data_IF_918727040325
#
_entry.id   IF_918727040325
#
_cell.length_a   1.000
_cell.length_b   1.000
_cell.length_c   1.000
_cell.angle_alpha   90.00
_cell.angle_beta   90.00
_cell.angle_gamma   90.00
#
_symmetry.space_group_name_H-M   'P 1'
#
loop_
_entity.id
_entity.type
_entity.pdbx_description
1 polymer ?
#
# COMPACT_ATOMS: atom_id res chain seq x y z
N UNK A 1 -4.34 1.25 -7.51
CA UNK A 1 -4.92 2.47 -7.44
C UNK A 1 -4.71 3.90 -6.75
N UNK A 2 -4.77 4.69 -7.39
CA UNK A 2 -4.51 6.09 -6.65
C UNK A 2 -5.99 6.81 -6.72
N UNK A 3 -6.15 6.92 -5.03
CA UNK A 3 -7.26 7.56 -4.85
C UNK A 3 -7.57 8.75 -5.77
N UNK A 4 -8.61 8.91 -6.17
CA UNK A 4 -8.74 10.24 -6.79
C UNK A 4 -9.16 11.79 -5.75
N UNK A 5 -8.69 12.45 -6.58
CA UNK A 5 -8.69 14.23 -5.49
C UNK A 5 -10.28 14.12 -4.87
N UNK A 6 -10.47 13.63 -6.04
CA UNK A 6 -11.99 13.98 -5.46
C UNK A 6 -12.67 13.36 -4.32
N UNK A 7 -12.27 11.99 -4.08
CA UNK A 7 -12.68 10.74 -3.24
C UNK A 7 -11.94 11.05 -1.96
N UNK A 8 -10.82 11.95 -2.09
CA UNK A 8 -10.56 12.44 -0.83
C UNK A 8 -10.49 12.92 0.07
N UNK A 9 -11.05 14.34 -1.16
CA UNK A 9 -11.78 16.11 -0.83
C UNK A 9 -13.42 15.15 -0.09
N UNK A 10 -14.13 14.07 -0.57
CA UNK A 10 -15.18 13.55 0.04
C UNK A 10 -15.28 12.60 1.38
N UNK A 11 -14.00 11.77 1.66
CA UNK A 11 -13.71 11.54 2.71
C UNK A 11 -13.32 12.64 3.64
N UNK A 12 -12.95 13.62 3.66
CA UNK A 12 -12.76 14.42 4.62
C UNK A 12 -13.92 15.32 5.03
N UNK A 13 -14.55 15.72 3.53
CA UNK A 13 -16.02 16.11 3.91
C UNK A 13 -16.84 15.55 5.54
N UNK A 14 -17.23 14.33 4.75
CA UNK A 14 -17.89 13.27 5.43
C UNK A 14 -17.26 13.28 6.99
N UNK A 15 -16.01 12.97 7.15
CA UNK A 15 -15.47 12.84 8.55
C UNK A 15 -15.87 13.98 9.17
N UNK A 16 -15.51 15.48 8.82
CA UNK A 16 -15.76 16.30 9.42
C UNK A 16 -17.46 16.25 9.60
N UNK A 17 -18.01 16.28 9.30
CA UNK A 17 -19.43 16.14 9.18
C UNK A 17 -20.29 15.26 10.44
N UNK A 18 -19.20 14.08 10.32
CA UNK A 18 -19.87 13.02 11.04
C UNK A 18 -19.35 13.52 12.55
N UNK A 19 -17.83 13.66 12.69
CA UNK A 19 -17.48 14.47 14.02
C UNK A 19 -18.36 15.53 14.74
N UNK A 20 -18.92 16.83 13.71
CA UNK A 20 -19.80 17.79 14.05
C UNK A 20 -20.56 17.38 14.74
N UNK A 21 -21.70 16.02 13.64
CA UNK A 21 -22.97 15.75 14.07
C UNK A 21 -23.15 14.42 15.40
N UNK A 22 -21.97 14.28 15.62
CA UNK A 22 -21.44 13.21 17.03
C UNK A 22 -21.23 14.07 17.94
N UNK A 23 -20.71 15.42 18.03
CA UNK A 23 -20.74 16.66 18.89
C UNK A 23 -21.85 17.19 19.12
N UNK A 24 -22.52 17.15 18.48
CA UNK A 24 -23.97 18.01 18.36
C UNK A 24 -25.08 17.19 19.18
N UNK A 25 -25.16 15.71 18.83
CA UNK A 25 -26.15 14.93 19.69
C UNK A 25 -25.81 14.78 20.85
N UNK A 26 -24.39 14.30 21.06
CA UNK A 26 -23.55 14.62 22.55
C UNK A 26 -23.94 15.67 22.79
N UNK A 27 -24.14 16.81 23.32
CA UNK A 27 -24.25 17.82 23.97
C UNK A 27 -25.64 17.96 24.06
N UNK A 28 -26.15 17.63 23.04
CA UNK A 28 -28.00 18.25 22.84
C UNK A 28 -28.59 16.70 24.02
N UNK A 29 -27.94 15.87 24.21
CA UNK A 29 -28.64 14.45 25.44
C UNK A 29 -27.68 14.99 26.68
N UNK A 30 -26.31 14.52 26.94
CA UNK A 30 -25.76 14.78 28.15
C UNK A 30 -25.58 16.02 28.55
N UNK A 31 -25.91 17.37 28.39
CA UNK A 31 -25.97 19.10 29.10
C UNK A 31 -27.33 18.89 29.59
N UNK A 32 -28.41 18.42 28.99
CA UNK A 32 -29.72 18.60 29.61
C UNK A 32 -29.97 17.58 30.80
N UNK A 33 -28.80 16.21 30.44
CA UNK A 33 -29.42 15.46 31.64
C UNK A 33 -28.38 16.07 33.03
N UNK A 34 -27.82 16.84 32.81
CA UNK A 34 -26.50 17.40 33.55
C UNK A 34 -27.47 18.86 34.46
N UNK A 35 -28.70 19.58 33.73
CA UNK A 35 -29.47 20.30 34.26
C UNK A 35 -29.15 21.58 33.14
N UNK A 36 -28.44 21.20 32.38
CA UNK A 36 -28.12 22.56 31.83
C UNK A 36 -28.97 22.50 30.23
N UNK A 37 -29.67 24.17 30.16
CA UNK A 37 -30.96 23.56 28.71
C UNK A 37 -29.91 24.85 27.85
N UNK A 38 -29.28 23.95 26.81
CA UNK A 38 -28.62 24.82 25.88
C UNK A 38 -29.21 25.03 24.30
N UNK A 39 -29.12 26.60 24.12
CA UNK A 39 -29.77 26.47 22.44
C UNK A 39 -29.09 26.17 21.53
N UNK A 40 -29.67 26.22 20.03
CA UNK A 40 -28.80 25.71 19.22
C UNK A 40 -27.94 26.51 19.10
N UNK A 41 -27.69 27.47 18.78
CA UNK A 41 -26.76 28.66 18.32
C UNK A 41 -24.96 28.10 19.78
N UNK A 42 -25.69 28.07 20.68
CA UNK A 42 -24.29 27.78 22.02
C UNK A 42 -24.04 26.24 21.56
N UNK A 43 -24.93 25.52 21.16
CA UNK A 43 -24.48 23.89 21.01
C UNK A 43 -23.51 24.16 19.27
N UNK A 44 -23.37 24.80 18.68
CA UNK A 44 -22.78 24.77 17.45
C UNK A 44 -22.09 25.56 17.53
N UNK A 45 -21.71 26.07 18.74
CA UNK A 45 -20.48 27.20 18.95
C UNK A 45 -19.45 25.86 20.18
N UNK A 46 -20.22 24.99 20.98
CA UNK A 46 -19.35 23.84 21.59
C UNK A 46 -18.95 23.19 20.21
N UNK A 47 -19.56 22.53 19.33
CA UNK A 47 -19.11 21.58 18.17
C UNK A 47 -18.11 22.43 17.63
N UNK A 48 -18.03 23.40 16.68
CA UNK A 48 -17.10 24.22 16.33
C UNK A 48 -15.96 23.89 17.10
N UNK A 49 -16.05 24.26 18.60
CA UNK A 49 -14.69 24.08 19.31
C UNK A 49 -14.20 22.34 19.58
N UNK A 50 -15.07 21.89 19.53
CA UNK A 50 -14.67 20.31 20.29
C UNK A 50 -13.99 19.75 18.66
N UNK A 51 -14.34 20.54 17.54
CA UNK A 51 -13.67 20.26 15.83
C UNK A 51 -12.14 20.87 16.09
N UNK A 52 -11.99 21.84 16.37
CA UNK A 52 -10.75 22.81 16.84
C UNK A 52 -9.93 21.78 17.55
N UNK A 53 -10.40 21.38 18.65
CA UNK A 53 -9.94 20.76 19.78
C UNK A 53 -9.42 19.12 19.10
N UNK A 54 -10.59 18.58 18.34
CA UNK A 54 -10.23 17.45 17.84
C UNK A 54 -8.74 17.49 16.17
N UNK A 55 -8.85 18.07 15.87
CA UNK A 55 -7.97 18.73 14.93
C UNK A 55 -6.59 18.84 15.03
N UNK A 56 -6.27 19.15 16.33
CA UNK A 56 -5.58 19.83 17.32
C UNK A 56 -4.86 18.46 17.96
N UNK A 57 -5.74 17.86 18.36
CA UNK A 57 -5.22 16.63 18.98
C UNK A 57 -4.47 15.41 18.22
N UNK A 58 -5.25 15.35 17.15
CA UNK A 58 -4.96 15.16 15.76
C UNK A 58 -3.65 15.01 14.96
N UNK A 59 -3.32 16.20 15.04
CA UNK A 59 -2.21 17.04 14.41
C UNK A 59 -0.90 16.64 15.71
N UNK A 60 -1.16 17.13 16.89
CA UNK A 60 0.21 16.62 17.36
C UNK A 60 0.33 15.28 17.86
N UNK A 61 -0.49 14.12 18.10
CA UNK A 61 -0.57 12.57 17.85
C UNK A 61 -0.07 12.31 17.00
N UNK A 62 -0.29 12.70 15.71
CA UNK A 62 0.79 12.16 14.80
C UNK A 62 1.88 12.80 14.56
N UNK A 63 2.24 14.20 14.88
CA UNK A 63 3.60 15.09 15.17
C UNK A 63 4.60 14.09 16.12
N UNK A 64 3.86 13.43 17.26
CA UNK A 64 4.46 12.94 18.36
C UNK A 64 4.62 11.44 17.79
N UNK A 65 3.86 10.46 17.05
CA UNK A 65 4.58 9.32 17.18
C UNK A 65 5.60 9.56 15.37
N UNK A 66 5.33 10.30 15.03
CA UNK A 66 6.51 10.62 14.12
C UNK A 66 7.94 10.79 14.75
N UNK A 67 7.83 12.05 15.61
CA UNK A 67 9.08 12.16 16.71
C UNK A 67 9.29 11.15 17.17
N UNK A 68 8.33 10.02 18.01
CA UNK A 68 9.25 8.91 18.14
C UNK A 68 9.03 7.38 17.54
N UNK A 69 9.25 8.28 15.98
CA UNK A 69 9.53 6.84 15.03
C UNK A 69 9.03 5.71 15.37
N UNK A 70 7.59 5.68 15.54
CA UNK A 70 6.77 4.53 16.03
C UNK A 70 6.02 4.20 14.38
N UNK A 71 6.70 5.15 13.56
CA UNK A 71 5.84 4.43 12.55
C UNK A 71 7.07 4.32 10.96
N UNK A 72 7.80 3.16 10.65
CA UNK A 72 8.64 3.29 9.47
C UNK A 72 7.47 3.40 8.42
N UNK A 73 7.58 4.55 7.85
CA UNK A 73 6.94 4.76 6.30
C UNK A 73 7.37 3.93 5.25
N UNK A 74 6.17 2.95 4.65
CA UNK A 74 6.85 2.10 3.54
C UNK A 74 7.58 3.11 2.40
N UNK A 75 8.96 2.71 1.73
CA UNK A 75 9.60 2.97 1.56
C UNK A 75 9.23 3.34 -0.22
N UNK A 76 9.59 3.98 -0.99
CA UNK A 76 9.03 3.94 -2.27
C UNK A 76 9.59 2.91 -3.23
N UNK A 77 10.10 2.60 -3.21
CA UNK A 77 10.34 1.46 -3.29
C UNK A 77 9.89 -0.16 -2.85
N UNK A 78 9.87 -0.22 -1.92
CA UNK A 78 8.33 -1.33 -1.81
C UNK A 78 7.23 -0.91 -2.06
N UNK A 79 6.79 0.36 -2.24
CA UNK A 79 5.48 0.83 -2.51
C UNK A 79 5.61 0.47 -4.42
N UNK A 80 6.40 0.29 -5.18
CA UNK A 80 6.76 0.41 -6.50
C UNK A 80 6.79 -1.61 -6.93
N UNK A 81 7.43 -2.03 -5.68
CA UNK A 81 7.35 -3.55 -6.06
C UNK A 81 5.86 -4.36 -5.37
N UNK A 82 5.12 -3.61 -5.02
CA UNK A 82 3.46 -4.21 -4.62
C UNK A 82 2.93 -3.34 -5.94
N UNK A 83 2.91 -2.22 -6.35
CA UNK A 83 2.61 -2.00 -7.30
C UNK A 83 2.78 -2.54 -8.67
N UNK A 84 4.25 -2.64 -9.29
CA UNK A 84 4.56 -3.79 -9.78
C UNK A 84 3.54 -5.29 -10.01
N UNK A 85 3.40 -5.66 -8.64
CA UNK A 85 2.92 -7.23 -8.53
C UNK A 85 1.64 -7.14 -8.73
N UNK A 86 0.72 -5.86 -8.47
CA UNK A 86 -0.59 -5.37 -9.10
C UNK A 86 -0.69 -5.40 -10.39
N UNK A 87 -0.13 -4.60 -11.19
CA UNK A 87 0.17 -4.86 -12.14
C UNK A 87 0.02 -6.06 -13.06
N UNK A 88 1.46 -6.63 -12.45
CA UNK A 88 1.20 -8.23 -13.10
C UNK A 88 -0.41 -8.98 -12.97
N UNK A 89 -1.21 -8.76 -12.01
CA UNK A 89 -1.92 -9.25 -12.02
C UNK A 89 -3.50 -8.79 -12.95
N UNK A 90 -3.50 -6.93 -12.67
CA UNK A 90 -4.38 -6.08 -13.19
C UNK A 90 -4.65 -6.37 -14.99
N UNK A 91 -2.98 -6.10 -15.20
CA UNK A 91 -2.67 -5.89 -16.34
C UNK A 91 -2.41 -7.45 -17.60
N UNK A 92 -1.89 -8.01 -16.67
CA UNK A 92 -1.30 -9.43 -17.31
C UNK A 92 -2.29 -10.20 -17.31
N UNK A 93 -2.82 -10.24 -16.32
CA UNK A 93 -3.72 -11.52 -16.06
C UNK A 93 -2.95 -12.65 -15.06
N UNK A 94 -1.83 -12.13 -14.89
CA UNK A 94 -0.78 -13.16 -13.61
C UNK A 94 -1.92 -13.68 -12.41
N UNK A 95 -2.92 -14.07 -12.30
CA UNK A 95 -3.42 -14.02 -10.84
C UNK A 95 -2.84 -15.27 -10.14
N UNK A 96 -3.28 -14.97 -8.82
CA UNK A 96 -3.35 -15.78 -7.97
C UNK A 96 -3.00 -17.41 -8.42
N UNK A 97 -4.24 -17.49 -8.68
CA UNK A 97 -4.81 -18.93 -9.52
C UNK A 97 -3.86 -19.54 -10.82
N UNK A 98 -3.02 -18.59 -11.34
CA UNK A 98 -2.30 -19.11 -12.49
C UNK A 98 -1.45 -19.12 -11.87
N UNK A 99 -0.87 -18.37 -10.74
CA UNK A 99 0.72 -18.65 -10.37
C UNK A 99 0.53 -19.93 -9.63
N UNK A 100 -0.69 -20.39 -8.59
CA UNK A 100 -0.55 -21.70 -8.18
C UNK A 100 -0.48 -23.07 -9.59
N UNK A 101 -0.65 -22.88 -10.76
CA UNK A 101 -0.25 -23.44 -11.68
C UNK A 101 0.93 -23.82 -11.63
N UNK A 102 1.87 -22.95 -11.55
CA UNK A 102 3.09 -22.48 -11.68
C UNK A 102 3.98 -23.58 -11.54
N UNK A 103 5.12 -24.23 -12.05
CA UNK A 103 6.06 -25.11 -11.02
C UNK A 103 6.66 -24.76 -9.37
N UNK A 104 6.85 -24.98 -8.29
CA UNK A 104 7.24 -24.52 -7.24
C UNK A 104 8.81 -23.95 -7.32
N UNK A 105 8.79 -22.63 -6.60
CA UNK A 105 10.14 -22.57 -7.45
C UNK A 105 10.19 -21.35 -7.79
N UNK A 106 9.23 -21.82 -8.96
CA UNK A 106 9.52 -21.14 -10.49
C UNK A 106 9.84 -19.33 -10.89
N UNK A 107 8.46 -18.64 -9.69
CA UNK A 107 8.50 -17.50 -9.54
C UNK A 107 9.68 -17.07 -8.92
N UNK A 108 10.03 -17.77 -7.95
CA UNK A 108 11.52 -17.46 -7.04
C UNK A 108 12.51 -17.04 -7.95
N UNK A 109 12.74 -18.20 -8.90
CA UNK A 109 14.11 -18.37 -9.62
C UNK A 109 14.06 -16.92 -11.02
N UNK A 110 12.61 -16.91 -11.42
CA UNK A 110 12.53 -15.90 -12.27
C UNK A 110 12.55 -14.76 -11.81
N UNK A 111 12.43 -14.22 -10.41
CA UNK A 111 12.81 -13.05 -9.48
C UNK A 111 14.21 -13.20 -9.07
N UNK A 112 14.64 -13.99 -8.84
CA UNK A 112 16.51 -14.17 -8.75
C UNK A 112 17.47 -13.84 -10.14
N UNK A 113 16.50 -14.85 -11.34
CA UNK A 113 17.23 -14.07 -12.69
C UNK A 113 17.28 -12.55 -12.77
N UNK A 114 16.10 -11.56 -12.67
CA UNK A 114 15.85 -10.15 -12.54
C UNK A 114 17.07 -9.28 -11.54
N UNK A 115 17.38 -10.03 -10.27
CA UNK A 115 17.75 -9.51 -9.30
C UNK A 115 19.23 -9.67 -9.57
N UNK A 116 19.82 -11.28 -10.38
CA UNK A 116 21.10 -11.41 -10.24
C UNK A 116 21.71 -10.10 -11.63
N UNK A 117 20.84 -10.06 -12.77
CA UNK A 117 21.08 -9.19 -13.42
C UNK A 117 21.23 -7.66 -13.64
N UNK A 118 20.65 -7.43 -12.39
CA UNK A 118 19.95 -5.98 -12.72
C UNK A 118 21.05 -5.06 -12.62
N UNK A 119 22.87 -5.71 -11.45
CA UNK A 119 23.86 -5.47 -11.64
C UNK A 119 24.47 -4.41 -13.06
N UNK A 120 24.42 -5.60 -13.79
CA UNK A 120 24.73 -5.68 -14.97
C UNK A 120 24.57 -4.24 -15.86
N UNK A 121 23.26 -3.52 -15.55
CA UNK A 121 23.19 -2.11 -16.06
C UNK A 121 23.62 -0.90 -15.93
N UNK A 122 24.80 -1.31 -14.64
CA UNK A 122 25.63 -0.39 -13.76
C UNK A 122 27.28 -0.03 -14.59
N UNK A 123 27.46 -1.59 -14.93
CA UNK A 123 29.06 -1.88 -15.45
C UNK A 123 28.85 -1.38 -17.18
N UNK A 124 30.02 -0.21 -17.42
CA UNK A 124 30.10 0.45 -18.63
C UNK A 124 29.20 0.61 -19.99
N UNK A 125 29.37 1.86 -20.24
CA UNK A 125 28.49 2.26 -21.38
C UNK A 125 27.04 1.94 -21.86
N UNK A 126 26.35 1.66 -21.21
CA UNK A 126 24.69 1.70 -21.31
C UNK A 126 24.38 1.16 -22.17
N UNK A 127 24.70 0.03 -22.95
CA UNK A 127 24.04 -0.91 -23.77
C UNK A 127 24.67 -2.41 -24.16
N UNK A 128 24.53 -2.67 -22.63
CA UNK A 128 24.55 -4.24 -21.94
C UNK A 128 23.22 -4.22 -21.32
N UNK A 129 21.86 -4.44 -22.28
CA UNK A 129 20.88 -5.15 -21.33
C UNK A 129 21.28 -6.65 -21.87
N UNK A 130 21.12 -7.17 -20.45
CA UNK A 130 21.23 -8.67 -20.94
C UNK A 130 20.28 -8.84 -21.59
N UNK A 131 20.32 -9.34 -22.98
CA UNK A 131 19.21 -9.95 -23.94
C UNK A 131 19.39 -11.15 -24.09
N UNK A 132 19.64 -11.71 -23.10
CA UNK A 132 19.55 -13.17 -22.55
C UNK A 132 19.01 -13.59 -21.76
N UNK A 133 18.24 -14.34 -21.26
CA UNK A 133 18.04 -14.80 -20.32
C UNK A 133 19.32 -15.97 -19.23
N UNK A 134 19.10 -15.30 -18.15
CA UNK A 134 20.18 -16.38 -17.73
C UNK A 134 19.56 -17.89 -17.45
N UNK A 135 20.77 -18.89 -16.88
CA UNK A 135 20.13 -20.53 -16.94
C UNK A 135 19.15 -20.65 -15.97
N UNK A 136 19.35 -19.71 -14.75
CA UNK A 136 18.12 -20.18 -13.63
C UNK A 136 17.21 -19.23 -14.20
N UNK A 137 16.46 -18.96 -15.38
CA UNK A 137 15.08 -17.89 -16.16
C UNK A 137 14.76 -19.34 -16.58
N UNK A 138 13.25 -19.43 -15.49
CA UNK A 138 12.38 -20.96 -15.72
C UNK A 138 11.43 -20.58 -16.97
N UNK A 139 11.15 -19.59 -18.17
CA UNK A 139 10.34 -19.62 -18.73
C UNK A 139 11.24 -19.76 -20.55
N UNK A 140 10.07 -19.10 -21.19
CA UNK A 140 10.69 -19.25 -22.44
C UNK A 140 11.15 -17.75 -22.49
N UNK A 141 12.66 -17.50 -23.92
CA UNK A 141 13.66 -16.28 -23.84
C UNK A 141 12.36 -14.86 -24.03
N UNK A 142 10.65 -15.17 -24.72
CA UNK A 142 9.94 -14.38 -25.03
C UNK A 142 9.61 -13.60 -23.38
N UNK A 143 9.81 -13.93 -22.54
CA UNK A 143 8.97 -13.31 -21.33
C UNK A 143 10.36 -12.67 -20.40
N UNK A 144 11.65 -12.91 -21.23
CA UNK A 144 12.74 -11.93 -20.56
C UNK A 144 12.57 -10.63 -20.97
N UNK A 145 12.53 -9.75 -20.20
CA UNK A 145 12.20 -8.68 -20.37
C UNK A 145 13.04 -7.32 -19.60
N UNK A 146 14.22 -7.54 -19.69
CA UNK A 146 15.22 -6.65 -18.59
C UNK A 146 14.92 -5.21 -18.96
N UNK A 147 15.16 -4.23 -17.92
CA UNK A 147 14.69 -2.79 -18.23
C UNK A 147 14.98 -1.85 -17.16
N UNK A 148 16.51 -1.65 -17.03
CA UNK A 148 17.32 -1.52 -16.18
C UNK A 148 17.25 -1.68 -14.35
N UNK A 149 18.20 -1.17 -13.86
CA UNK A 149 18.79 -1.64 -12.64
C UNK A 149 17.46 -1.48 -11.60
N UNK A 150 17.00 -0.60 -11.27
CA UNK A 150 15.85 -0.40 -10.32
C UNK A 150 14.44 -0.91 -10.81
N UNK A 151 14.10 -0.94 -12.03
CA UNK A 151 13.02 -1.75 -12.74
C UNK A 151 12.79 -3.43 -12.80
N UNK A 152 14.44 -3.75 -12.81
CA UNK A 152 14.32 -5.53 -12.81
C UNK A 152 14.84 -5.40 -11.49
N UNK A 153 14.68 -5.15 -10.52
CA UNK A 153 14.70 -5.22 -9.17
C UNK A 153 13.54 -5.06 -8.23
N UNK A 154 12.74 -4.18 -9.33
CA UNK A 154 11.25 -3.85 -8.82
C UNK A 154 10.36 -5.87 -9.24
N UNK A 155 10.75 -5.86 -10.62
CA UNK A 155 9.49 -6.91 -11.24
C UNK A 155 10.74 -8.39 -9.74
N UNK A 156 11.73 -8.52 -9.84
CA UNK A 156 12.37 -9.58 -8.79
C UNK A 156 11.75 -9.40 -7.58
N UNK A 157 11.34 -8.01 -7.01
CA UNK A 157 10.65 -8.35 -5.89
C UNK A 157 9.09 -8.43 -5.94
N UNK A 158 8.34 -8.36 -6.99
CA UNK A 158 7.21 -9.00 -7.17
C UNK A 158 7.04 -9.78 -7.67
N UNK A 159 7.76 -10.75 -8.37
CA UNK A 159 8.20 -12.13 -8.32
C UNK A 159 8.32 -13.16 -7.67
N UNK A 160 9.00 -12.20 -6.26
CA UNK A 160 9.43 -12.92 -4.71
C UNK A 160 8.15 -13.14 -4.01
N UNK A 161 7.23 -11.84 -4.22
CA UNK A 161 6.29 -11.98 -3.55
C UNK A 161 5.13 -12.78 -3.85
N UNK A 162 4.97 -13.17 -5.00
CA UNK A 162 4.01 -14.00 -5.86
C UNK A 162 4.19 -15.17 -5.58
N UNK A 163 5.54 -16.13 -5.44
CA UNK A 163 6.12 -17.13 -4.83
C UNK A 163 5.77 -17.16 -3.33
N UNK A 164 5.87 -16.33 -2.36
CA UNK A 164 5.61 -16.23 -1.31
C UNK A 164 4.18 -16.23 -0.75
N UNK A 165 3.57 -15.36 -2.07
CA UNK A 165 1.78 -15.52 -1.67
C UNK A 165 1.58 -17.07 -1.76
N UNK A 166 1.92 -17.95 -3.03
CA UNK A 166 2.04 -19.13 -3.51
C UNK A 166 2.05 -20.04 -2.18
N UNK A 167 3.71 -20.03 -2.08
CA UNK A 167 3.74 -20.42 -0.55
C UNK A 167 2.49 -20.78 0.82
N UNK A 168 2.12 -19.61 1.27
CA UNK A 168 1.11 -19.45 2.47
C UNK A 168 -0.10 -20.10 2.13
N UNK A 169 -0.85 -19.68 0.59
CA UNK A 169 -2.22 -20.20 0.52
C UNK A 169 -1.53 -22.06 0.30
N UNK A 170 -0.89 -22.45 -0.39
CA UNK A 170 -0.44 -24.15 0.11
C UNK A 170 -0.31 -24.58 1.30
N UNK A 171 0.14 -23.28 2.27
CA UNK A 171 0.45 -24.09 4.31
C UNK A 171 -1.39 -23.50 4.59
N UNK A 172 -1.84 -22.69 4.38
CA UNK A 172 -2.94 -22.74 4.83
C UNK A 172 -4.02 -24.08 4.24
N UNK A 173 -3.87 -24.35 3.36
CA UNK A 173 -4.63 -25.54 2.64
C UNK A 173 -4.24 -26.95 3.23
N UNK A 174 -2.98 -27.14 3.89
CA UNK A 174 -2.61 -28.21 4.62
C UNK A 174 -2.87 -28.42 6.04
N UNK A 175 -3.34 -27.82 6.66
CA UNK A 175 -3.97 -26.73 8.26
C UNK A 175 -5.48 -26.97 8.57
N UNK A 176 -6.21 -27.18 7.37
CA UNK A 176 -7.31 -27.92 7.13
C UNK A 176 -8.33 -28.75 6.92
#
# INVERSE_FOLDING_TARGET
MKQSRAMSLLESIVNILVGLGVAMAANAIILPLLGFAISLQQNLQIAAFMTVVSILRSYALRRLFEALHIRHPISPFMLAVMAERRRQIEVEGWSPEHDDGVLPGSLAAAGASYALEAPHHLSAGGAGQSARPPESWPWSRDWWKPTGFRRDLVKAGALIIAEGEKFDRRRGDRNG
#
